data_IF_306786580048
#
_entry.id   IF_306786580048
#
_cell.length_a   1.000
_cell.length_b   1.000
_cell.length_c   1.000
_cell.angle_alpha   90.00
_cell.angle_beta   90.00
_cell.angle_gamma   90.00
#
_symmetry.space_group_name_H-M   'P 1'
#
loop_
_entity.id
_entity.type
_entity.pdbx_description
1 polymer ?
#
# COMPACT_ATOMS: atom_id res chain seq x y z
N UNK A 1 10.46 4.51 6.85
CA UNK A 1 10.73 4.93 8.16
C UNK A 1 10.91 4.02 8.52
N UNK A 2 11.36 4.03 10.24
CA UNK A 2 11.83 3.26 10.88
C UNK A 2 11.33 1.89 11.97
N UNK A 3 9.99 2.14 11.82
CA UNK A 3 9.50 1.21 12.38
C UNK A 3 8.20 0.92 11.71
N UNK A 4 8.34 0.27 10.20
CA UNK A 4 7.39 0.02 9.41
C UNK A 4 6.64 -1.05 9.11
N UNK A 5 7.76 -2.13 9.81
CA UNK A 5 7.68 -3.51 9.69
C UNK A 5 6.34 -4.28 10.27
N UNK A 6 5.52 -4.90 9.17
CA UNK A 6 4.39 -5.68 9.52
C UNK A 6 4.68 -6.44 10.27
N UNK A 7 4.00 -7.19 11.32
CA UNK A 7 4.26 -8.58 11.87
C UNK A 7 3.02 -9.31 12.77
N UNK A 8 3.32 -10.27 12.68
CA UNK A 8 2.03 -11.01 13.08
C UNK A 8 2.68 -11.68 14.46
N UNK A 9 1.85 -12.26 15.45
CA UNK A 9 1.90 -12.99 16.84
C UNK A 9 2.96 -13.98 16.38
N UNK A 10 3.91 -14.00 16.95
CA UNK A 10 5.15 -15.52 16.85
C UNK A 10 4.07 -17.11 17.16
N UNK A 11 4.63 -17.41 15.83
CA UNK A 11 4.10 -18.81 16.10
C UNK A 11 2.97 -18.91 15.45
N UNK A 12 2.27 -17.89 15.13
CA UNK A 12 0.41 -17.95 14.63
C UNK A 12 0.56 -17.41 13.40
N UNK A 13 1.82 -17.09 12.40
CA UNK A 13 1.78 -16.01 11.58
C UNK A 13 0.83 -16.81 10.27
N UNK A 14 1.49 -18.24 9.97
CA UNK A 14 0.11 -18.86 9.05
C UNK A 14 -1.36 -18.18 9.22
N UNK A 15 -1.38 -18.95 10.39
CA UNK A 15 -2.71 -18.80 10.47
C UNK A 15 -3.84 -17.38 10.65
N UNK A 16 -3.12 -16.46 10.70
CA UNK A 16 -3.15 -14.83 10.60
C UNK A 16 -3.39 -15.09 9.10
N UNK A 17 -2.11 -14.80 8.54
CA UNK A 17 -2.01 -14.64 7.00
C UNK A 17 -3.05 -15.68 6.33
N UNK A 18 -3.36 -16.77 6.43
CA UNK A 18 -4.62 -17.53 5.76
C UNK A 18 -5.66 -16.89 5.76
N UNK A 19 -6.05 -16.46 7.58
CA UNK A 19 -7.67 -15.59 7.80
C UNK A 19 -7.17 -14.44 7.16
N UNK A 20 -6.20 -13.86 7.08
CA UNK A 20 -5.89 -12.48 6.17
C UNK A 20 -6.75 -12.62 4.91
N UNK A 21 -5.77 -13.15 4.12
CA UNK A 21 -6.01 -13.55 2.72
C UNK A 21 -7.45 -14.09 2.72
N UNK A 22 -7.80 -14.97 3.02
CA UNK A 22 -9.48 -15.63 2.98
C UNK A 22 -10.39 -14.66 3.13
N UNK A 23 -10.07 -13.34 3.83
CA UNK A 23 -10.96 -12.14 4.30
C UNK A 23 -11.10 -11.11 3.84
N UNK A 24 -10.01 -11.26 2.30
CA UNK A 24 -9.31 -10.30 1.54
C UNK A 24 -8.66 -9.12 2.12
N UNK A 25 -8.23 -9.03 3.30
CA UNK A 25 -7.99 -8.07 3.98
C UNK A 25 -6.44 -7.49 3.70
N UNK A 26 -5.71 -8.02 3.00
CA UNK A 26 -4.37 -7.83 2.85
C UNK A 26 -4.27 -6.83 1.42
N UNK A 27 -4.36 -5.63 1.39
CA UNK A 27 -5.11 -4.58 0.35
C UNK A 27 -3.39 -4.61 -0.78
N UNK A 28 -2.32 -4.22 0.06
CA UNK A 28 -0.95 -3.26 -0.48
C UNK A 28 0.22 -4.74 -0.60
N UNK A 29 0.70 -5.64 -1.41
CA UNK A 29 2.13 -5.67 -1.17
C UNK A 29 3.06 -4.91 -2.29
N UNK A 30 4.39 -5.25 -1.46
CA UNK A 30 6.11 -4.78 -2.11
C UNK A 30 6.33 -5.74 -2.78
N UNK A 31 6.01 -5.39 -4.42
CA UNK A 31 6.79 -6.32 -5.31
C UNK A 31 7.93 -5.71 -5.92
N UNK A 32 8.53 -6.79 -6.99
CA UNK A 32 9.60 -5.74 -7.54
C UNK A 32 9.10 -5.56 -9.16
N UNK A 33 9.54 -4.91 -9.85
CA UNK A 33 9.81 -3.89 -10.76
C UNK A 33 8.67 -5.26 -12.07
N UNK A 34 9.06 -6.35 -12.14
CA UNK A 34 8.22 -7.66 -12.37
C UNK A 34 6.98 -8.08 -11.83
N UNK A 35 6.11 -7.19 -10.84
CA UNK A 35 5.55 -7.44 -9.67
C UNK A 35 5.23 -9.03 -9.23
N UNK A 36 6.76 -9.00 -9.28
CA UNK A 36 6.87 -10.31 -8.38
C UNK A 36 7.48 -10.10 -6.55
N UNK A 37 7.14 -11.40 -6.04
CA UNK A 37 7.21 -11.12 -4.57
C UNK A 37 8.79 -10.54 -4.27
N UNK A 38 9.72 -9.92 -4.00
CA UNK A 38 10.74 -9.90 -3.44
C UNK A 38 11.43 -8.87 -1.88
N UNK A 39 12.63 -9.67 -1.76
CA UNK A 39 12.72 -8.95 -0.54
C UNK A 39 13.39 -7.39 -0.43
N UNK A 40 14.50 -7.10 0.43
CA UNK A 40 14.98 -5.94 0.14
C UNK A 40 15.56 -6.05 -1.30
N UNK A 41 15.46 -4.76 -1.97
CA UNK A 41 15.38 -3.13 -1.69
C UNK A 41 13.77 -3.12 -1.64
N UNK A 42 13.28 -4.18 -2.75
CA UNK A 42 11.19 -4.06 -2.99
C UNK A 42 11.09 -3.56 -1.88
N UNK A 43 10.31 -4.93 -0.08
CA UNK A 43 10.36 -4.64 0.42
C UNK A 43 11.30 -4.13 1.49
N UNK A 44 10.87 -2.64 1.81
CA UNK A 44 12.35 -1.90 2.83
C UNK A 44 12.29 -2.19 4.10
N UNK A 45 11.04 -2.86 4.74
CA UNK A 45 10.87 -2.57 6.28
C UNK A 45 10.76 -4.34 6.18
N UNK A 46 11.08 -5.25 5.43
CA UNK A 46 11.50 -6.41 5.63
C UNK A 46 10.00 -7.27 6.04
N UNK A 47 8.57 -6.67 5.75
CA UNK A 47 7.26 -7.10 6.50
C UNK A 47 6.93 -8.30 5.72
N UNK A 48 6.39 -9.33 6.57
CA UNK A 48 5.87 -10.38 6.54
C UNK A 48 5.15 -10.36 5.35
N UNK A 49 5.15 -11.38 4.72
CA UNK A 49 4.55 -11.86 3.20
C UNK A 49 4.91 -10.05 2.40
N UNK A 50 5.79 -9.60 2.12
CA UNK A 50 5.92 -7.94 1.85
C UNK A 50 4.88 -7.18 2.18
N UNK A 51 3.66 -7.92 2.86
CA UNK A 51 2.60 -6.76 3.37
C UNK A 51 2.58 -5.17 3.28
N UNK A 52 1.88 -4.28 2.88
CA UNK A 52 2.32 -2.87 3.00
C UNK A 52 1.12 -2.28 3.41
N UNK A 53 -0.01 -2.83 3.27
CA UNK A 53 -1.37 -1.77 3.52
C UNK A 53 -2.32 -3.04 3.86
N UNK A 54 -3.24 -2.81 4.94
CA UNK A 54 -4.35 -3.87 5.43
C UNK A 54 -5.49 -2.86 5.60
N UNK A 55 -6.89 -3.88 5.75
CA UNK A 55 -8.17 -3.32 6.31
C UNK A 55 -8.57 -3.93 6.85
N UNK A 56 -10.08 -3.49 7.85
CA UNK A 56 -10.81 -4.11 8.58
C UNK A 56 -11.46 -5.12 7.96
N UNK A 57 -11.98 -6.28 8.89
CA UNK A 57 -12.94 -6.86 7.81
C UNK A 57 -14.10 -6.31 7.00
N UNK A 58 -14.69 -5.25 7.40
CA UNK A 58 -15.55 -4.86 7.00
C UNK A 58 -14.93 -3.89 5.58
N UNK A 59 -13.69 -3.68 5.37
CA UNK A 59 -13.34 -3.43 4.17
C UNK A 59 -13.36 -1.33 4.36
N UNK A 60 -13.75 -0.90 5.62
CA UNK A 60 -14.11 0.90 5.94
C UNK A 60 -13.15 1.31 6.39
N UNK A 61 -11.86 0.76 6.82
CA UNK A 61 -10.53 1.18 7.76
C UNK A 61 -9.71 1.00 7.12
N UNK A 62 -8.56 1.55 6.38
CA UNK A 62 -7.52 1.29 5.77
C UNK A 62 -6.26 1.79 6.77
N UNK A 63 -5.62 0.99 6.83
CA UNK A 63 -3.69 1.36 7.23
C UNK A 63 -3.10 0.73 6.21
N UNK A 64 -2.07 1.32 5.90
CA UNK A 64 -0.85 0.92 5.20
C UNK A 64 0.06 2.02 5.72
N UNK A 65 1.26 1.30 5.20
CA UNK A 65 2.99 2.04 5.57
C UNK A 65 3.61 2.94 4.33
N UNK A 66 2.87 3.09 2.94
CA UNK A 66 3.36 3.80 1.99
C UNK A 66 2.92 5.22 2.28
N UNK A 67 3.03 5.97 1.60
CA UNK A 67 2.60 7.73 1.40
C UNK A 67 1.87 8.31 0.43
N UNK A 68 0.94 7.55 0.32
CA UNK A 68 -0.31 7.58 -1.04
C UNK A 68 -0.31 9.79 -1.09
N UNK A 69 -0.14 10.58 0.20
CA UNK A 69 -0.50 11.83 0.17
C UNK A 69 0.51 12.35 -0.28
N UNK A 70 2.05 11.54 -0.36
CA UNK A 70 3.26 12.21 -0.88
C UNK A 70 3.85 12.08 -2.33
N UNK A 71 2.50 10.90 -2.72
CA UNK A 71 2.63 10.56 -4.53
C UNK A 71 1.17 11.02 -5.22
N UNK A 72 0.64 12.42 -4.45
CA UNK A 72 -0.62 12.46 -5.24
C UNK A 72 -0.56 13.58 -5.97
N UNK A 73 0.31 14.39 -6.34
CA UNK A 73 1.00 14.83 -7.75
C UNK A 73 2.25 14.19 -8.17
N UNK A 74 2.17 14.02 -9.69
CA UNK A 74 3.25 13.86 -10.21
C UNK A 74 4.91 14.06 -9.81
N UNK A 75 5.19 15.65 -9.90
CA UNK A 75 5.60 16.31 -9.24
C UNK A 75 6.43 16.09 -8.17
N UNK A 76 5.74 15.60 -6.70
CA UNK A 76 6.11 14.78 -6.02
C UNK A 76 7.22 13.38 -6.27
N UNK A 77 6.92 13.11 -7.18
CA UNK A 77 7.68 11.84 -7.41
C UNK A 77 9.15 12.31 -7.58
N UNK A 78 10.19 11.28 -6.75
CA UNK A 78 11.54 11.84 -6.77
C UNK A 78 12.74 11.72 -8.17
N UNK A 79 11.94 10.89 -9.43
CA UNK A 79 11.88 11.29 -11.08
C UNK A 79 11.48 11.78 -11.60
N UNK A 80 11.09 13.12 -10.97
CA UNK A 80 10.04 13.98 -12.01
C UNK A 80 11.17 15.16 -12.17
N UNK A 81 11.17 14.98 -13.60
CA UNK A 81 12.38 15.96 -14.55
C UNK A 81 11.76 16.65 -15.34
N UNK A 82 11.01 17.63 -14.45
CA UNK A 82 9.96 18.87 -15.15
C UNK A 82 8.84 18.52 -16.80
N UNK A 83 9.24 17.70 -17.29
CA UNK A 83 8.95 17.24 -18.53
C UNK A 83 6.86 17.25 -18.44
N UNK A 84 6.35 17.03 -17.39
CA UNK A 84 4.57 16.92 -17.62
C UNK A 84 4.23 18.23 -16.78
N UNK A 85 3.12 18.52 -16.95
CA UNK A 85 2.50 19.59 -16.50
C UNK A 85 2.22 19.31 -14.91
N UNK A 86 2.62 20.88 -13.89
CA UNK A 86 1.70 20.77 -12.50
C UNK A 86 0.87 19.85 -11.68
N UNK A 87 -0.31 19.49 -12.98
CA UNK A 87 -1.67 19.56 -12.81
C UNK A 87 -1.71 17.61 -12.95
N UNK A 88 -0.84 17.01 -13.21
CA UNK A 88 -0.58 15.43 -13.94
C UNK A 88 -0.72 14.84 -12.84
N UNK A 89 -1.77 13.74 -12.56
CA UNK A 89 -2.00 13.05 -11.49
C UNK A 89 -0.64 12.08 -11.23
N UNK A 90 -0.46 12.15 -9.90
CA UNK A 90 0.52 10.88 -9.19
C UNK A 90 -0.30 10.21 -9.01
N UNK A 91 0.69 8.73 -8.60
CA UNK A 91 -0.55 7.38 -8.41
C UNK A 91 -1.14 7.33 -7.16
N UNK A 92 -0.41 8.06 -6.11
CA UNK A 92 -1.24 8.30 -4.96
C UNK A 92 -2.86 8.81 -4.70
N UNK A 93 -3.08 9.91 -6.25
CA UNK A 93 -4.05 10.40 -6.13
C UNK A 93 -5.40 9.15 -6.57
N UNK A 94 -5.05 8.18 -6.88
CA UNK A 94 -6.02 7.02 -6.84
C UNK A 94 -6.61 6.71 -5.79
N UNK A 95 -6.52 6.81 -4.84
CA UNK A 95 -6.35 5.69 -3.71
C UNK A 95 -7.93 7.21 -3.17
N UNK A 96 -7.19 8.73 -3.18
CA UNK A 96 -8.27 9.43 -2.60
C UNK A 96 -9.45 9.41 -3.48
N UNK A 97 -9.25 9.61 -4.62
CA UNK A 97 -10.29 9.77 -5.93
C UNK A 97 -11.40 8.70 -5.93
N UNK A 98 -11.07 7.30 -5.18
CA UNK A 98 -11.49 6.21 -5.35
C UNK A 98 -12.53 6.26 -3.57
N UNK A 99 -12.25 6.84 -2.99
CA UNK A 99 -13.17 7.10 -1.09
C UNK A 99 -13.77 8.05 -1.59
N UNK A 100 -13.75 9.21 -2.72
CA UNK A 100 -14.26 10.43 -2.64
C UNK A 100 -15.99 9.93 -3.52
N UNK A 101 -15.53 8.53 -4.84
CA UNK A 101 -16.20 8.52 -5.40
C UNK A 101 -16.75 7.59 -4.71
N UNK A 102 -16.69 6.85 -3.71
CA UNK A 102 -16.81 5.82 -3.39
C UNK A 102 -18.44 6.45 -2.14
N UNK A 103 -18.18 7.51 -1.68
CA UNK A 103 -18.76 8.70 -0.69
C UNK A 103 -19.97 8.82 -1.67
N UNK A 104 -19.71 9.72 -3.00
CA UNK A 104 -20.75 10.04 -4.04
C UNK A 104 -21.47 8.89 -4.17
N UNK A 105 -21.17 7.98 -3.99
CA UNK A 105 -22.49 6.55 -4.53
C UNK A 105 -23.28 6.29 -3.60
N UNK A 106 -23.45 6.47 -2.29
CA UNK A 106 -23.60 6.49 -1.10
C UNK A 106 -25.41 7.16 -1.07
#
# INVERSE_FOLDING_TARGET
HMEGKFMLPEGKEKKYLDKMEENGQIVFRYVNEEGKEAGYPWNPNGSISNIAGICNPEGNVLGMMPHPERAFHSWQHPKWGGRNSRDEKGDGRSIFESIVSYIESL
#
